data_IF_197783988065
#
_entry.id   IF_197783988065
#
_cell.length_a   1.000
_cell.length_b   1.000
_cell.length_c   1.000
_cell.angle_alpha   90.00
_cell.angle_beta   90.00
_cell.angle_gamma   90.00
#
_symmetry.space_group_name_H-M   'P 1'
#
loop_
_entity.id
_entity.type
_entity.pdbx_description
1 polymer ?
#
# COMPACT_ATOMS: atom_id res chain seq x y z
N UNK A 1 2.26 14.28 -22.87
CA UNK A 1 3.11 13.77 -21.93
C UNK A 1 3.96 12.64 -22.42
N UNK A 2 5.08 12.46 -21.71
CA UNK A 2 6.63 12.39 -22.13
C UNK A 2 6.13 10.68 -21.32
N UNK A 3 7.15 10.22 -21.91
CA UNK A 3 7.15 8.02 -21.24
C UNK A 3 7.59 7.96 -20.15
N UNK A 4 8.40 8.82 -19.67
CA UNK A 4 8.81 8.69 -17.97
C UNK A 4 8.12 9.51 -16.77
N UNK A 5 7.01 9.98 -17.70
CA UNK A 5 5.58 10.61 -16.51
C UNK A 5 4.62 9.39 -16.35
N UNK A 6 4.57 8.37 -17.74
CA UNK A 6 3.62 6.96 -18.33
C UNK A 6 4.35 6.56 -17.05
N UNK A 7 5.31 5.77 -17.51
CA UNK A 7 6.60 5.21 -16.83
C UNK A 7 6.52 4.92 -14.97
N UNK A 8 6.15 6.76 -14.39
CA UNK A 8 6.00 6.37 -13.17
C UNK A 8 4.79 6.44 -12.79
N UNK A 9 3.91 7.03 -13.12
CA UNK A 9 2.32 6.73 -13.15
C UNK A 9 1.91 5.21 -13.01
N UNK A 10 2.32 4.23 -14.11
CA UNK A 10 2.28 2.89 -14.04
C UNK A 10 2.96 2.29 -13.24
N UNK A 11 4.49 2.76 -12.29
CA UNK A 11 4.97 1.92 -11.55
C UNK A 11 4.48 2.35 -10.23
N UNK A 12 3.57 3.49 -10.17
CA UNK A 12 3.24 4.09 -8.61
C UNK A 12 2.05 3.48 -8.25
N UNK A 13 1.33 2.93 -9.30
CA UNK A 13 0.03 2.46 -9.69
C UNK A 13 -0.26 0.83 -9.37
N UNK A 14 0.83 0.41 -10.30
CA UNK A 14 0.83 -1.31 -9.99
C UNK A 14 1.69 -1.28 -8.51
N UNK A 15 2.21 -0.51 -7.78
CA UNK A 15 2.46 -0.89 -6.04
C UNK A 15 1.82 -0.92 -5.52
N UNK A 16 0.94 0.34 -5.30
CA UNK A 16 -0.01 0.62 -4.37
C UNK A 16 -0.99 0.09 -5.07
N UNK A 17 -1.60 -0.54 -6.04
CA UNK A 17 -2.61 -1.69 -6.73
C UNK A 17 -2.24 -2.99 -5.62
N UNK A 18 -0.98 -3.25 -6.22
CA UNK A 18 -0.59 -5.01 -5.61
C UNK A 18 -0.09 -4.76 -3.75
N UNK A 19 0.19 -3.46 -3.62
CA UNK A 19 0.29 -3.31 -1.76
C UNK A 19 -0.78 -3.41 -1.37
N UNK A 20 -1.95 -2.29 -1.65
CA UNK A 20 -3.55 -2.73 -0.96
C UNK A 20 -3.96 -3.78 -1.04
N UNK A 21 -3.86 -4.90 -2.35
CA UNK A 21 -3.92 -6.26 -2.36
C UNK A 21 -3.67 -6.66 -1.64
N UNK A 22 -2.09 -6.77 -1.63
CA UNK A 22 -1.53 -8.00 -0.59
C UNK A 22 -2.52 -7.72 0.67
N UNK A 23 -2.23 -6.62 1.08
CA UNK A 23 -2.76 -5.72 2.20
C UNK A 23 -4.39 -6.32 2.34
N UNK A 24 -5.09 -6.57 2.32
CA UNK A 24 -6.40 -6.65 2.17
C UNK A 24 -6.51 -8.33 2.43
N UNK A 25 -5.75 -8.99 1.41
CA UNK A 25 -6.03 -10.71 1.41
C UNK A 25 -5.08 -11.45 2.96
N UNK A 26 -4.01 -10.73 3.43
CA UNK A 26 -3.44 -10.55 4.69
C UNK A 26 -4.36 -10.86 5.74
N UNK A 27 -4.73 -9.51 5.56
CA UNK A 27 -6.39 -8.46 6.60
C UNK A 27 -7.54 -9.80 6.29
N UNK A 28 -8.30 -9.89 5.54
CA UNK A 28 -8.87 -11.09 5.58
C UNK A 28 -8.78 -12.65 6.02
N UNK A 29 -7.27 -13.02 5.78
CA UNK A 29 -6.28 -14.02 6.17
C UNK A 29 -6.57 -14.70 8.01
N UNK A 30 -6.28 -13.00 8.54
CA UNK A 30 -6.06 -13.11 9.81
C UNK A 30 -7.32 -12.58 10.71
N UNK A 31 -8.29 -11.59 10.47
CA UNK A 31 -9.03 -11.26 10.88
C UNK A 31 -10.47 -12.39 11.64
N UNK A 32 -10.62 -13.01 10.70
CA UNK A 32 -11.51 -14.53 11.27
C UNK A 32 -11.10 -14.84 12.20
N UNK A 33 -9.90 -15.19 12.04
CA UNK A 33 -8.70 -16.34 13.07
C UNK A 33 -8.48 -15.71 14.39
N UNK A 34 -8.23 -13.78 14.31
CA UNK A 34 -8.24 -13.06 15.29
C UNK A 34 -9.36 -12.83 16.21
N UNK A 35 -10.55 -12.90 15.73
CA UNK A 35 -11.77 -13.10 16.40
C UNK A 35 -11.39 -14.37 17.07
N UNK A 36 -11.68 -15.50 16.37
CA UNK A 36 -11.93 -17.23 17.10
C UNK A 36 -10.87 -17.19 18.39
N UNK A 37 -9.60 -16.50 18.17
CA UNK A 37 -8.53 -16.84 19.33
C UNK A 37 -9.01 -15.81 20.54
N UNK A 38 -10.28 -14.74 20.61
CA UNK A 38 -10.72 -14.31 21.26
C UNK A 38 -10.47 -12.48 21.25
N UNK A 39 -11.44 -11.87 22.00
CA UNK A 39 -11.46 -10.33 21.79
C UNK A 39 -10.33 -9.81 22.10
N UNK A 40 -9.44 -9.95 22.78
CA UNK A 40 -8.04 -9.63 23.23
C UNK A 40 -7.02 -9.51 22.01
N UNK A 41 -7.11 -10.57 21.17
CA UNK A 41 -6.53 -10.61 19.94
C UNK A 41 -7.54 -10.04 18.73
N UNK A 42 -8.53 -9.89 18.79
CA UNK A 42 -9.05 -9.66 17.85
C UNK A 42 -8.99 -7.65 17.70
N UNK A 43 -9.44 -7.20 19.13
CA UNK A 43 -8.79 -5.51 18.93
C UNK A 43 -8.07 -5.17 18.34
N UNK A 44 -6.36 -5.14 18.82
CA UNK A 44 -5.49 -4.90 18.02
C UNK A 44 -5.13 -5.10 16.26
N UNK A 45 -6.23 -6.07 15.83
CA UNK A 45 -6.26 -6.63 14.71
C UNK A 45 -7.30 -5.21 14.00
N UNK A 46 -8.77 -4.86 14.69
CA UNK A 46 -9.65 -4.18 14.42
C UNK A 46 -9.13 -2.56 14.30
N UNK A 47 -8.41 -2.23 15.50
CA UNK A 47 -7.89 -0.74 15.80
C UNK A 47 -6.49 -0.79 14.72
N UNK A 48 -5.84 -1.48 14.47
CA UNK A 48 -4.27 -1.14 13.69
C UNK A 48 -4.40 -2.13 12.75
N UNK A 49 -5.31 -1.62 11.30
CA UNK A 49 -5.50 -2.28 10.30
C UNK A 49 -4.22 -2.91 9.63
N UNK A 50 -3.04 -2.61 9.71
CA UNK A 50 -1.98 -3.02 9.30
C UNK A 50 -1.42 -3.39 10.49
N UNK A 51 -0.81 -2.62 11.43
CA UNK A 51 -0.07 -3.35 12.43
C UNK A 51 -0.36 -4.51 13.20
N UNK A 52 -1.60 -4.28 13.67
CA UNK A 52 -2.29 -5.55 13.93
C UNK A 52 -2.38 -6.68 13.38
N UNK A 53 -2.68 -7.19 12.32
CA UNK A 53 -2.68 -8.18 11.55
C UNK A 53 -1.40 -8.66 11.56
N UNK A 54 -0.44 -8.07 11.48
CA UNK A 54 0.97 -8.43 11.64
C UNK A 54 1.73 -8.85 12.53
N UNK A 55 0.85 -8.00 13.53
CA UNK A 55 1.50 -9.02 15.03
C UNK A 55 0.66 -10.00 15.38
N UNK A 56 -0.66 -10.04 15.24
CA UNK A 56 -1.13 -11.71 14.90
C UNK A 56 -0.82 -12.65 14.12
N UNK A 57 -0.25 -12.67 12.78
CA UNK A 57 0.06 -13.52 12.37
C UNK A 57 1.76 -13.78 12.62
N UNK A 58 2.36 -12.72 13.25
CA UNK A 58 3.91 -13.16 13.70
C UNK A 58 3.97 -14.04 15.87
N UNK A 59 2.31 -13.48 16.14
CA UNK A 59 2.38 -14.56 17.57
C UNK A 59 1.77 -15.83 17.66
N UNK A 60 1.11 -15.80 16.05
CA UNK A 60 0.39 -17.45 16.23
C UNK A 60 1.34 -18.66 15.22
N UNK A 61 2.19 -17.84 14.59
CA UNK A 61 3.29 -19.01 14.17
C UNK A 61 3.14 -19.47 12.68
N UNK A 62 3.57 -20.36 12.58
CA UNK A 62 3.72 -20.89 11.13
C UNK A 62 2.54 -20.95 10.15
N UNK A 63 1.36 -21.35 11.47
CA UNK A 63 0.31 -21.45 10.65
C UNK A 63 -0.62 -20.26 9.78
N UNK A 64 -0.16 -18.97 10.49
CA UNK A 64 -0.05 -17.46 9.25
C UNK A 64 1.23 -16.96 8.88
N UNK A 65 2.50 -17.96 8.21
CA UNK A 65 3.28 -17.81 7.41
C UNK A 65 3.24 -17.22 6.38
N UNK A 66 1.75 -17.63 5.56
CA UNK A 66 1.52 -16.75 3.99
C UNK A 66 0.96 -15.60 4.50
N UNK A 67 -0.38 -15.74 5.56
CA UNK A 67 -0.56 -14.25 5.63
C UNK A 67 0.74 -13.01 5.97
N UNK A 68 1.43 -13.41 7.01
CA UNK A 68 2.54 -12.98 7.50
C UNK A 68 3.59 -12.05 6.45
N UNK A 69 3.78 -13.08 5.30
CA UNK A 69 4.36 -12.75 4.27
C UNK A 69 3.89 -11.65 3.38
N UNK A 70 2.45 -11.87 2.90
CA UNK A 70 1.51 -10.71 2.13
C UNK A 70 1.18 -9.38 2.87
N UNK A 71 1.08 -9.69 4.36
CA UNK A 71 1.38 -8.21 4.86
C UNK A 71 2.59 -7.17 5.09
N UNK A 72 3.48 -8.50 4.65
CA UNK A 72 5.26 -7.93 4.63
C UNK A 72 5.17 -7.15 3.05
N UNK A 73 5.00 -8.04 2.28
CA UNK A 73 5.40 -7.73 0.93
C UNK A 73 3.97 -6.52 0.50
N UNK A 74 3.23 -6.60 1.07
CA UNK A 74 2.22 -5.10 0.98
C UNK A 74 2.79 -3.73 1.68
N UNK A 75 3.44 -3.45 3.04
CA UNK A 75 3.98 -2.77 3.72
C UNK A 75 4.75 -2.40 2.69
N UNK A 76 6.21 -3.10 1.97
CA UNK A 76 7.26 -3.27 1.18
C UNK A 76 6.84 -2.57 -0.47
N UNK A 77 5.86 -3.07 -0.90
CA UNK A 77 5.45 -2.19 -1.93
C UNK A 77 4.60 -0.29 -1.63
N UNK A 78 4.06 -0.52 -0.33
CA UNK A 78 2.89 0.88 -0.19
C UNK A 78 4.44 1.78 0.41
N UNK A 79 5.21 0.94 0.69
CA UNK A 79 6.61 1.74 1.21
C UNK A 79 7.03 2.62 0.07
N UNK A 80 7.43 1.54 -1.05
CA UNK A 80 8.13 2.16 -2.10
C UNK A 80 7.05 2.58 -2.72
N UNK A 81 5.69 2.54 -3.17
CA UNK A 81 5.01 3.27 -3.90
C UNK A 81 5.18 5.05 -3.24
N UNK A 82 4.97 5.00 -1.95
CA UNK A 82 4.87 6.26 -0.97
C UNK A 82 6.44 7.06 -1.02
N UNK A 83 7.55 5.93 -1.36
CA UNK A 83 8.68 7.01 -1.39
C UNK A 83 8.85 7.36 -3.19
N UNK A 84 8.35 6.72 -3.88
CA UNK A 84 8.33 7.14 -5.55
C UNK A 84 7.16 8.36 -5.85
N UNK A 85 5.92 8.70 -4.97
CA UNK A 85 4.92 9.32 -5.13
C UNK A 85 5.77 10.64 -4.12
N UNK A 86 6.55 10.47 -3.22
CA UNK A 86 6.83 11.59 -2.12
C UNK A 86 8.19 12.17 -3.20
N UNK A 87 8.74 11.33 -3.70
CA UNK A 87 10.04 11.54 -3.99
C UNK A 87 10.13 12.18 -5.61
N UNK A 88 9.42 11.98 -6.42
CA UNK A 88 9.64 11.75 -7.84
C UNK A 88 7.83 13.23 -8.37
N UNK A 89 6.88 12.65 -7.29
CA UNK A 89 5.37 13.52 -7.81
C UNK A 89 5.48 14.82 -7.51
N UNK A 90 6.74 15.57 -6.91
CA UNK A 90 5.82 17.19 -7.16
C UNK A 90 6.88 17.50 -8.12
N UNK A 91 7.81 16.62 -8.72
CA UNK A 91 8.57 17.36 -9.89
C UNK A 91 7.83 17.05 -11.15
N UNK A 92 6.81 16.10 -10.75
CA UNK A 92 6.03 15.83 -12.33
C UNK A 92 4.68 17.07 -12.29
N UNK A 93 3.86 16.92 -10.85
CA UNK A 93 3.07 17.90 -10.59
C UNK A 93 3.31 19.13 -11.21
N UNK A 94 4.92 19.64 -10.77
CA UNK A 94 5.12 21.22 -11.03
C UNK A 94 4.77 21.38 -12.76
N UNK A 95 5.36 20.28 -13.38
CA UNK A 95 5.50 20.00 -14.94
C UNK A 95 4.25 20.42 -15.59
N UNK A 96 3.47 19.16 -14.69
CA UNK A 96 1.92 19.30 -15.36
C UNK A 96 1.03 20.45 -14.98
N UNK A 97 1.25 21.53 -14.27
CA UNK A 97 0.99 22.80 -14.18
C UNK A 97 1.45 23.80 -14.80
N UNK A 98 3.19 23.41 -15.21
CA UNK A 98 3.67 24.28 -15.99
C UNK A 98 2.91 24.13 -17.62
N UNK A 99 2.93 22.68 -18.05
CA UNK A 99 1.86 22.67 -19.51
C UNK A 99 0.75 23.10 -19.79
N UNK A 100 -0.05 22.72 -18.36
CA UNK A 100 -1.79 23.09 -18.28
C UNK A 100 -1.68 24.54 -18.77
N UNK A 101 -0.38 25.88 -18.07
CA UNK A 101 -0.59 27.27 -17.56
C UNK A 101 -0.16 27.63 -19.16
N UNK A 102 0.51 27.05 -20.05
CA UNK A 102 1.04 27.55 -21.31
C UNK A 102 -0.44 26.98 -22.26
N UNK A 103 -0.46 26.17 -22.05
CA UNK A 103 -1.86 25.64 -22.81
C UNK A 103 -2.92 26.59 -22.71
N UNK A 104 -3.20 26.99 -21.29
CA UNK A 104 -4.00 28.44 -21.15
C UNK A 104 -4.08 29.21 -22.08
N UNK A 105 -2.80 29.75 -21.54
CA UNK A 105 -2.13 30.94 -22.80
C UNK A 105 -2.28 31.53 -23.84
N UNK A 106 -1.97 30.03 -24.90
CA UNK A 106 -2.33 29.40 -25.82
C UNK A 106 -3.51 29.62 -26.92
N UNK A 107 -4.89 29.92 -26.15
CA UNK A 107 -5.98 29.76 -26.14
C UNK A 107 -6.33 30.98 -25.99
#
# INVERSE_FOLDING_TARGET
MDGWFVSFAVATSLLLAGGGALLLVGYIGTLPAAISFGWRKALPVLLLPVAGPLWFACTQGDDFRTARWQLIGALVLLALATALILGLGPYFAERLVAEMAEAAKMR
#
